data_IF_796213102147
#
_entry.id   IF_796213102147
#
_cell.length_a   1.000
_cell.length_b   1.000
_cell.length_c   1.000
_cell.angle_alpha   90.00
_cell.angle_beta   90.00
_cell.angle_gamma   90.00
#
_symmetry.space_group_name_H-M   'P 1'
#
loop_
_entity.id
_entity.type
_entity.pdbx_description
1 polymer ?
#
# COMPACT_ATOMS: atom_id res chain seq x y z
N UNK A 1 -16.52 2.83 26.02
CA UNK A 1 -15.16 3.58 25.96
C UNK A 1 -14.36 3.45 24.51
N UNK A 2 -14.19 4.47 23.53
CA UNK A 2 -13.63 3.98 22.33
C UNK A 2 -12.34 4.20 22.39
N UNK A 3 -11.74 2.82 22.03
CA UNK A 3 -10.53 1.76 22.53
C UNK A 3 -9.50 3.19 21.65
N UNK A 4 -8.18 3.50 22.30
CA UNK A 4 -7.06 4.56 21.92
C UNK A 4 -5.96 3.35 21.06
N UNK A 5 -6.11 3.63 20.13
CA UNK A 5 -4.88 2.86 19.77
C UNK A 5 -3.56 3.01 19.82
N UNK A 6 -3.38 4.42 20.13
CA UNK A 6 -1.87 5.74 20.94
C UNK A 6 -1.60 4.81 22.34
N UNK A 7 -2.54 3.91 22.97
CA UNK A 7 -2.44 3.42 24.07
C UNK A 7 -1.49 2.12 24.09
N UNK A 8 -0.57 2.26 24.99
CA UNK A 8 0.55 0.91 24.43
C UNK A 8 -0.14 -0.37 24.87
N UNK A 9 -0.54 -1.20 23.98
CA UNK A 9 -1.48 -2.03 24.27
C UNK A 9 -0.14 -3.58 25.21
N UNK A 10 0.73 -2.91 25.07
CA UNK A 10 1.23 -4.36 26.23
C UNK A 10 2.02 -3.21 27.55
N UNK A 11 1.77 -3.43 28.44
CA UNK A 11 2.62 -2.95 29.68
C UNK A 11 3.92 -3.16 29.72
N UNK A 12 4.78 -2.24 29.81
CA UNK A 12 6.24 -2.91 29.82
C UNK A 12 7.33 -3.85 30.81
N UNK A 13 6.11 -4.31 31.31
CA UNK A 13 6.45 -5.57 32.53
C UNK A 13 5.73 -6.88 32.42
N UNK A 14 4.50 -7.36 31.35
CA UNK A 14 4.07 -8.44 30.68
C UNK A 14 5.05 -9.54 29.86
N UNK A 15 5.35 -10.51 30.30
CA UNK A 15 6.37 -11.71 29.32
C UNK A 15 5.15 -11.55 28.38
N UNK A 16 5.56 -11.17 27.21
CA UNK A 16 5.09 -10.99 25.80
C UNK A 16 5.29 -12.72 25.20
N UNK A 17 4.17 -13.33 25.04
CA UNK A 17 4.12 -15.36 24.80
C UNK A 17 5.68 -15.05 23.53
N UNK A 18 6.59 -16.07 23.44
CA UNK A 18 7.56 -15.73 22.93
C UNK A 18 7.12 -16.20 20.93
N UNK A 19 7.02 -15.20 20.51
CA UNK A 19 6.90 -14.55 19.39
C UNK A 19 7.31 -16.03 18.28
N UNK A 20 5.77 -16.44 18.35
CA UNK A 20 5.29 -18.03 17.45
C UNK A 20 6.24 -17.17 15.68
N UNK A 21 6.97 -17.46 15.40
CA UNK A 21 7.79 -17.61 14.22
C UNK A 21 6.73 -17.62 12.95
N UNK A 22 6.66 -15.80 12.50
CA UNK A 22 5.84 -15.47 11.48
C UNK A 22 5.61 -16.89 10.15
N UNK A 23 4.77 -17.38 9.57
CA UNK A 23 4.36 -18.48 8.45
C UNK A 23 5.24 -17.96 7.55
N UNK A 24 5.44 -19.25 7.16
CA UNK A 24 6.46 -18.70 5.83
C UNK A 24 6.14 -18.68 5.29
N UNK A 25 4.90 -18.62 4.39
CA UNK A 25 4.12 -17.87 4.18
C UNK A 25 3.93 -16.81 3.58
N UNK A 26 3.85 -15.97 5.25
CA UNK A 26 4.16 -14.81 4.82
C UNK A 26 5.13 -14.15 4.71
N UNK A 27 6.18 -14.78 5.41
CA UNK A 27 7.68 -14.38 5.09
C UNK A 27 8.21 -14.23 3.42
N UNK A 28 7.65 -15.52 2.57
CA UNK A 28 6.86 -15.59 0.75
C UNK A 28 6.87 -14.68 0.61
N UNK A 29 5.39 -14.23 1.11
CA UNK A 29 4.90 -13.19 0.47
C UNK A 29 5.66 -11.62 0.92
N UNK A 30 6.36 -11.60 2.02
CA UNK A 30 6.53 -10.23 2.00
C UNK A 30 8.06 -10.33 0.94
N UNK A 31 8.88 -10.95 0.91
CA UNK A 31 10.20 -11.14 0.13
C UNK A 31 9.66 -11.20 -1.08
N UNK A 32 8.14 -11.77 -1.72
CA UNK A 32 8.02 -12.23 -3.18
C UNK A 32 8.47 -11.13 -4.31
N UNK A 33 8.34 -9.73 -4.25
CA UNK A 33 9.15 -8.50 -4.60
C UNK A 33 10.40 -8.82 -4.50
N UNK A 34 11.38 -8.96 -3.74
CA UNK A 34 12.60 -8.88 -3.39
C UNK A 34 13.28 -10.33 -4.41
N UNK A 35 12.53 -11.49 -4.40
CA UNK A 35 12.69 -12.98 -5.27
C UNK A 35 12.23 -12.82 -6.15
N UNK A 36 11.84 -11.95 -6.83
CA UNK A 36 11.22 -11.92 -8.22
C UNK A 36 12.05 -10.62 -8.61
N UNK A 37 12.84 -9.38 -8.09
CA UNK A 37 13.73 -8.87 -8.64
C UNK A 37 15.28 -9.54 -9.05
N UNK A 38 15.41 -10.59 -7.91
CA UNK A 38 16.38 -11.11 -7.50
C UNK A 38 16.69 -12.24 -9.23
N UNK A 39 15.46 -12.99 -9.07
CA UNK A 39 14.99 -14.12 -10.24
C UNK A 39 15.13 -13.43 -11.42
N UNK A 40 14.70 -12.19 -11.65
CA UNK A 40 14.52 -11.68 -13.19
C UNK A 40 15.96 -10.96 -13.20
N UNK A 41 16.48 -10.63 -12.03
CA UNK A 41 17.98 -10.25 -12.54
C UNK A 41 18.90 -11.27 -12.83
N UNK A 42 18.69 -12.34 -12.52
CA UNK A 42 19.89 -13.54 -12.32
C UNK A 42 19.22 -14.27 -13.85
N UNK A 43 17.56 -14.61 -14.34
CA UNK A 43 17.43 -14.88 -15.52
C UNK A 43 18.18 -14.23 -16.68
N UNK A 44 18.11 -12.56 -16.57
CA UNK A 44 18.48 -11.81 -17.45
C UNK A 44 20.12 -11.60 -17.33
N UNK A 45 20.56 -11.89 -16.47
CA UNK A 45 22.76 -12.28 -16.40
C UNK A 45 22.94 -13.48 -17.43
N UNK A 46 21.95 -14.58 -17.09
CA UNK A 46 22.13 -15.92 -17.17
C UNK A 46 21.79 -15.89 -18.72
N UNK A 47 21.14 -15.25 -19.24
CA UNK A 47 20.50 -15.20 -20.76
C UNK A 47 21.84 -14.00 -21.74
N UNK A 48 22.26 -13.00 -20.94
CA UNK A 48 22.82 -12.27 -21.62
C UNK A 48 24.45 -13.07 -21.84
N UNK A 49 24.75 -13.65 -20.83
CA UNK A 49 25.81 -14.19 -20.17
C UNK A 49 26.02 -15.30 -22.06
N UNK A 50 24.79 -16.25 -21.63
CA UNK A 50 25.01 -17.42 -22.58
C UNK A 50 24.80 -16.63 -24.06
N UNK A 51 24.12 -15.52 -24.24
CA UNK A 51 23.96 -15.13 -25.67
C UNK A 51 25.37 -14.68 -26.04
N UNK A 52 26.39 -13.88 -25.48
CA UNK A 52 27.81 -13.14 -25.62
C UNK A 52 28.52 -14.69 -25.76
N UNK A 53 28.61 -15.65 -24.74
CA UNK A 53 29.49 -17.11 -25.53
C UNK A 53 28.67 -17.74 -26.82
N UNK A 54 27.75 -17.24 -27.00
CA UNK A 54 27.04 -17.76 -28.70
C UNK A 54 27.50 -16.51 -29.70
N UNK A 55 28.24 -15.47 -29.50
CA UNK A 55 28.07 -14.26 -30.33
C UNK A 55 26.64 -13.45 -30.79
N UNK A 56 25.64 -13.85 -30.17
CA UNK A 56 24.57 -13.41 -30.47
C UNK A 56 23.86 -11.97 -29.88
N UNK A 57 24.16 -10.89 -30.62
CA UNK A 57 23.72 -9.44 -29.85
C UNK A 57 22.36 -9.57 -30.06
N UNK A 58 21.70 -9.94 -30.79
CA UNK A 58 20.02 -9.96 -30.65
C UNK A 58 19.07 -9.56 -29.06
N UNK A 59 19.91 -10.39 -28.19
CA UNK A 59 19.33 -10.56 -26.39
C UNK A 59 19.58 -8.82 -26.06
N UNK A 60 21.48 -8.45 -26.55
CA UNK A 60 21.43 -6.79 -25.75
C UNK A 60 20.68 -5.79 -26.66
N UNK A 61 20.16 -6.41 -27.44
CA UNK A 61 19.71 -4.82 -28.43
C UNK A 61 18.08 -5.32 -28.49
N UNK A 62 17.64 -6.33 -27.45
CA UNK A 62 16.10 -6.06 -27.06
C UNK A 62 16.39 -5.27 -25.72
N UNK A 63 16.97 -5.56 -24.84
CA UNK A 63 16.87 -5.48 -23.51
C UNK A 63 17.42 -3.91 -23.39
N UNK A 64 18.12 -3.44 -24.32
CA UNK A 64 18.89 -2.08 -24.69
C UNK A 64 17.17 -1.02 -25.11
N UNK A 65 16.85 -1.75 -25.71
CA UNK A 65 15.35 -1.34 -26.14
C UNK A 65 13.92 -1.20 -25.15
N UNK A 66 14.38 -2.54 -24.43
CA UNK A 66 13.22 -2.66 -23.94
C UNK A 66 12.97 -1.25 -22.22
N UNK A 67 14.58 -1.44 -22.21
CA UNK A 67 15.12 0.35 -20.53
C UNK A 67 14.77 1.29 -21.73
N UNK A 68 14.88 1.54 -23.17
CA UNK A 68 15.30 2.35 -23.76
C UNK A 68 14.35 3.37 -23.82
N UNK A 69 12.66 2.53 -24.58
CA UNK A 69 11.79 2.73 -25.03
C UNK A 69 10.80 3.50 -23.47
N UNK A 70 10.96 2.79 -22.49
CA UNK A 70 10.47 3.40 -21.60
C UNK A 70 10.89 4.56 -20.63
N UNK A 71 12.18 4.81 -20.68
CA UNK A 71 12.76 5.96 -20.46
C UNK A 71 13.23 6.79 -21.18
N UNK A 72 12.46 7.05 -23.13
CA UNK A 72 12.36 7.99 -23.83
C UNK A 72 11.17 8.37 -23.93
N UNK A 73 10.12 7.64 -23.55
CA UNK A 73 8.60 7.97 -22.84
C UNK A 73 8.27 8.29 -22.05
N UNK A 74 7.34 9.55 -22.45
CA UNK A 74 6.61 10.16 -21.23
C UNK A 74 5.76 9.08 -20.46
N UNK A 75 4.69 8.33 -20.80
CA UNK A 75 3.95 7.62 -20.71
C UNK A 75 4.84 6.01 -19.89
N UNK A 76 5.83 5.67 -20.53
CA UNK A 76 6.61 5.00 -19.69
C UNK A 76 7.45 5.24 -18.57
N UNK A 77 7.72 6.21 -18.43
CA UNK A 77 8.64 7.50 -17.04
C UNK A 77 7.32 7.09 -16.11
N UNK A 78 6.47 7.46 -16.61
CA UNK A 78 4.92 7.99 -15.96
C UNK A 78 4.55 6.29 -14.98
N UNK A 79 4.71 5.14 -15.54
CA UNK A 79 4.17 3.93 -14.93
C UNK A 79 5.25 3.43 -14.39
N UNK A 80 6.49 3.55 -14.97
CA UNK A 80 7.95 3.17 -13.85
C UNK A 80 7.90 3.76 -13.02
N UNK A 81 7.57 5.03 -12.51
CA UNK A 81 7.43 6.26 -11.44
C UNK A 81 6.40 5.81 -10.36
N UNK A 82 5.39 5.23 -10.73
CA UNK A 82 3.75 5.02 -10.12
C UNK A 82 4.15 3.50 -9.87
N UNK A 83 4.33 2.73 -10.83
CA UNK A 83 4.94 1.15 -9.65
C UNK A 83 6.05 1.02 -9.19
N UNK A 84 7.09 2.04 -8.71
CA UNK A 84 8.03 2.04 -8.00
C UNK A 84 7.71 3.03 -6.61
N UNK A 85 7.08 3.59 -6.71
CA UNK A 85 5.86 4.30 -5.69
C UNK A 85 5.17 3.06 -4.60
N UNK A 86 4.63 2.44 -5.59
CA UNK A 86 3.89 0.92 -5.10
C UNK A 86 4.83 0.56 -4.46
N UNK A 87 5.94 -0.12 -4.76
CA UNK A 87 7.13 -0.75 -3.86
C UNK A 87 7.82 0.24 -2.83
N UNK A 88 7.51 1.36 -2.78
CA UNK A 88 8.31 2.00 -1.86
C UNK A 88 7.29 2.19 -0.83
N UNK A 89 6.00 2.30 -0.86
CA UNK A 89 4.90 2.92 -0.14
C UNK A 89 4.72 1.08 0.31
N UNK A 90 4.57 0.14 0.00
CA UNK A 90 4.55 -0.93 0.24
C UNK A 90 5.52 -1.53 1.47
N UNK A 91 7.07 -0.88 1.42
CA UNK A 91 8.05 -1.34 2.77
C UNK A 91 7.60 -0.57 3.37
N UNK A 92 7.30 0.34 3.69
CA UNK A 92 7.39 1.75 4.49
C UNK A 92 6.04 1.44 4.89
N UNK A 93 4.55 0.88 4.29
CA UNK A 93 3.47 0.87 5.69
C UNK A 93 3.87 -0.75 6.01
N UNK A 94 4.60 -1.58 5.66
CA UNK A 94 4.49 -2.35 6.43
C UNK A 94 5.95 -2.36 7.91
N UNK A 95 6.69 -1.08 7.75
CA UNK A 95 7.59 -0.57 8.33
C UNK A 95 7.07 0.12 9.47
N UNK A 96 6.10 0.67 9.00
CA UNK A 96 5.21 1.95 10.43
C UNK A 96 4.11 0.73 10.62
N UNK A 97 3.77 -0.48 10.54
CA UNK A 97 3.19 -1.46 11.17
C UNK A 97 4.01 -2.00 12.27
N UNK A 98 5.43 -2.22 12.03
CA UNK A 98 6.09 -3.23 12.39
C UNK A 98 6.73 -2.45 14.02
N UNK A 99 6.62 -0.74 13.10
CA UNK A 99 7.06 0.75 14.90
C UNK A 99 6.54 1.04 15.53
N UNK A 100 5.02 0.71 14.99
CA UNK A 100 3.60 1.08 16.08
C UNK A 100 2.91 0.01 16.22
N UNK A 101 2.13 0.01 17.29
CA UNK A 101 1.30 -1.16 17.72
C UNK A 101 0.19 -1.70 16.71
N UNK A 102 0.58 -1.12 15.64
CA UNK A 102 -0.37 -2.28 14.84
C UNK A 102 0.43 -3.68 14.44
N UNK A 103 0.30 -4.31 15.50
CA UNK A 103 0.78 -5.52 15.29
C UNK A 103 0.32 -6.40 16.53
N UNK A 104 0.28 -7.76 15.96
CA UNK A 104 -0.32 -8.54 17.09
C UNK A 104 0.52 -8.75 18.62
N UNK A 105 -0.14 -9.18 19.62
CA UNK A 105 0.84 -9.49 20.29
C UNK A 105 2.33 -10.40 20.15
N UNK A 106 1.85 -11.40 18.90
CA UNK A 106 2.89 -12.34 18.92
C UNK A 106 3.50 -11.85 17.68
N UNK A 107 3.39 -10.36 17.74
CA UNK A 107 4.62 -9.74 16.21
C UNK A 107 3.98 -9.77 15.39
N UNK A 108 2.75 -10.12 15.14
CA UNK A 108 2.26 -10.15 13.36
C UNK A 108 1.99 -9.20 13.16
N UNK A 109 2.60 -8.67 11.82
CA UNK A 109 2.08 -6.97 11.27
C UNK A 109 0.68 -7.70 9.78
N UNK A 110 -0.05 -6.84 9.81
CA UNK A 110 -0.86 -7.11 8.56
C UNK A 110 -0.42 -7.31 7.33
N UNK A 111 -1.08 -7.90 6.38
CA UNK A 111 -0.42 -8.02 5.44
C UNK A 111 -1.06 -7.48 3.72
N UNK A 112 0.01 -6.76 3.65
CA UNK A 112 -0.45 -5.80 2.61
C UNK A 112 -0.52 -6.78 1.14
N UNK A 113 -1.29 -6.95 0.52
CA UNK A 113 -1.76 -8.16 -0.76
C UNK A 113 -1.45 -7.12 -1.91
N UNK A 114 -1.87 -6.02 -2.19
CA UNK A 114 -1.66 -5.62 -3.65
C UNK A 114 -1.70 -4.08 -3.12
N UNK A 115 -0.67 -3.29 -3.94
CA UNK A 115 -0.93 -2.12 -4.00
C UNK A 115 -1.15 -1.36 -5.85
N UNK A 116 -2.08 -0.71 -5.90
CA UNK A 116 -2.36 -0.32 -7.02
C UNK A 116 -1.76 0.97 -7.42
N UNK A 117 -1.29 1.73 -8.43
CA UNK A 117 -1.06 3.26 -8.92
C UNK A 117 -2.55 3.85 -8.85
N UNK A 118 -2.94 5.00 -8.51
CA UNK A 118 -3.62 5.62 -9.17
C UNK A 118 -3.09 6.90 -9.73
N UNK A 119 -4.26 7.63 -10.22
CA UNK A 119 -3.90 9.26 -10.26
C UNK A 119 -3.55 10.24 -9.75
N UNK A 120 -3.71 9.85 -7.55
CA UNK A 120 -3.58 10.86 -6.67
C UNK A 120 -2.41 10.41 -6.09
N UNK A 121 -1.88 8.50 -6.17
CA UNK A 121 -0.80 8.16 -5.71
C UNK A 121 -0.89 6.54 -5.94
N UNK A 122 -1.23 5.67 -4.25
CA UNK A 122 -1.32 4.65 -4.79
C UNK A 122 -2.59 4.11 -3.82
N UNK A 123 -3.12 2.93 -3.43
CA UNK A 123 -4.17 2.57 -3.02
C UNK A 123 -3.54 0.73 -2.93
N UNK A 124 -3.67 0.77 -1.50
CA UNK A 124 -3.37 -0.87 -0.59
C UNK A 124 -4.36 -1.45 -0.26
N UNK A 125 -4.15 -2.84 -0.97
CA UNK A 125 -5.36 -3.77 0.06
C UNK A 125 -4.56 -4.49 1.13
N UNK A 126 -4.55 -4.36 2.25
CA UNK A 126 -4.34 -4.53 3.18
C UNK A 126 -5.10 -6.08 3.97
N UNK A 127 -4.85 -6.97 4.25
CA UNK A 127 -5.33 -8.19 5.09
C UNK A 127 -4.77 -7.85 6.56
N UNK A 128 -5.64 -7.08 7.54
CA UNK A 128 -5.50 -7.75 8.82
C UNK A 128 -5.39 -8.61 9.88
N UNK A 129 -4.87 -8.50 11.00
CA UNK A 129 -4.73 -9.72 11.62
C UNK A 129 -6.00 -10.01 12.98
N UNK A 130 -6.13 -10.82 13.62
CA UNK A 130 -7.16 -10.56 14.53
C UNK A 130 -6.38 -9.83 15.89
N UNK A 131 -6.94 -8.77 16.20
CA UNK A 131 -6.65 -7.56 17.23
C UNK A 131 -6.20 -6.01 16.44
N UNK A 132 -6.35 -6.22 15.29
CA UNK A 132 -5.70 -4.96 14.35
C UNK A 132 -7.61 -4.85 14.10
N UNK A 133 -7.75 -3.37 13.99
CA UNK A 133 -9.16 -2.75 13.12
C UNK A 133 -8.78 -1.91 11.94
N UNK A 134 -9.90 -1.34 11.35
CA UNK A 134 -9.43 -0.51 10.58
C UNK A 134 -9.31 0.97 11.05
N UNK A 135 -9.91 1.15 12.05
CA UNK A 135 -10.28 2.18 13.24
C UNK A 135 -8.53 2.50 13.57
N UNK A 136 -8.03 1.70 13.99
CA UNK A 136 -6.34 1.66 14.44
C UNK A 136 -5.74 2.48 13.18
N UNK A 137 -5.72 1.85 12.04
CA UNK A 137 -5.06 2.41 10.76
C UNK A 137 -5.51 3.73 10.16
N UNK A 138 -6.71 4.11 10.60
CA UNK A 138 -7.34 5.37 10.69
C UNK A 138 -6.32 6.56 11.84
N UNK A 139 -6.65 6.03 12.96
CA UNK A 139 -5.71 6.94 14.35
C UNK A 139 -4.10 6.99 13.96
N UNK A 140 -3.68 6.36 13.18
CA UNK A 140 -1.95 6.23 12.62
C UNK A 140 -2.03 6.22 11.17
N UNK A 141 -3.00 7.63 11.22
CA UNK A 141 -3.23 7.95 9.44
C UNK A 141 -2.04 8.67 9.23
N UNK A 142 -1.95 9.66 10.23
CA UNK A 142 -0.43 10.73 9.75
C UNK A 142 0.70 9.89 9.81
N UNK A 143 1.04 8.97 10.59
CA UNK A 143 2.46 8.58 10.75
C UNK A 143 2.59 7.42 9.41
N UNK A 144 1.22 7.00 8.85
CA UNK A 144 1.28 6.40 7.71
C UNK A 144 1.92 7.15 6.58
N UNK A 145 1.09 8.81 7.05
CA UNK A 145 1.42 9.40 5.59
C UNK A 145 3.27 9.53 5.65
N UNK A 146 3.34 10.22 6.57
CA UNK A 146 4.53 10.66 6.91
C UNK A 146 5.72 9.25 6.65
N UNK A 147 5.48 8.48 7.36
CA UNK A 147 6.33 7.38 6.79
C UNK A 147 6.09 6.77 5.24
N UNK A 148 5.62 6.74 4.47
CA UNK A 148 5.21 7.09 3.16
C UNK A 148 5.41 8.20 2.22
N UNK A 149 5.88 9.17 3.06
CA UNK A 149 6.09 10.60 2.18
C UNK A 149 4.66 10.87 1.27
N UNK A 150 3.47 11.07 2.16
CA UNK A 150 2.65 11.26 1.15
C UNK A 150 1.98 12.42 2.17
N UNK A 151 1.25 13.08 1.13
CA UNK A 151 0.14 14.25 1.68
C UNK A 151 -1.07 13.86 2.93
N UNK A 152 -1.68 12.60 2.63
CA UNK A 152 -2.48 12.11 3.80
C UNK A 152 -3.12 11.09 3.19
N UNK A 153 -3.24 10.11 4.03
CA UNK A 153 -4.05 8.66 3.56
C UNK A 153 -5.32 8.37 4.48
N UNK A 154 -6.11 8.37 3.43
CA UNK A 154 -7.53 7.72 3.56
C UNK A 154 -8.08 6.34 3.92
N UNK A 155 -8.27 5.96 5.05
CA UNK A 155 -8.70 4.17 5.22
C UNK A 155 -10.16 4.20 4.96
N UNK A 156 -10.65 2.81 4.44
CA UNK A 156 -11.60 2.01 4.05
C UNK A 156 -11.57 1.00 4.64
N UNK A 157 -12.42 0.30 4.96
CA UNK A 157 -13.20 -0.59 5.59
C UNK A 157 -13.87 -1.44 4.95
N UNK A 158 -13.66 -2.72 4.74
CA UNK A 158 -14.85 -3.92 3.89
C UNK A 158 -16.42 -4.05 4.60
N UNK A 159 -17.36 -3.61 4.15
CA UNK A 159 -18.45 -3.92 4.49
C UNK A 159 -18.89 -5.13 5.50
N UNK A 160 -18.59 -6.28 4.37
CA UNK A 160 -19.12 -7.07 5.25
C UNK A 160 -17.50 -8.67 5.60
N UNK A 161 -16.33 -7.93 5.39
CA UNK A 161 -15.41 -8.44 6.23
C UNK A 161 -14.23 -7.66 6.32
N UNK A 162 -14.25 -7.30 7.84
CA UNK A 162 -13.27 -6.55 8.32
C UNK A 162 -12.36 -6.80 8.43
N UNK A 163 -11.56 -8.15 8.02
CA UNK A 163 -10.24 -8.72 7.78
C UNK A 163 -9.63 -7.86 6.72
N UNK A 164 -10.33 -6.97 5.86
CA UNK A 164 -9.97 -6.40 4.97
C UNK A 164 -10.41 -5.05 4.56
N UNK A 165 -9.46 -3.94 4.44
CA UNK A 165 -8.98 -2.87 4.34
C UNK A 165 -8.88 -2.27 3.48
N UNK A 166 -8.74 -0.96 2.99
CA UNK A 166 -7.90 -0.30 1.70
C UNK A 166 -7.36 0.86 2.62
N UNK A 167 -6.04 1.23 2.50
CA UNK A 167 -5.12 2.72 2.72
C UNK A 167 -4.82 2.88 1.29
N UNK A 168 -5.94 3.95 1.15
CA UNK A 168 -5.19 4.77 0.26
C UNK A 168 -4.16 5.76 0.59
N UNK A 169 -3.23 6.14 -0.39
CA UNK A 169 -1.96 7.10 0.10
C UNK A 169 -1.79 8.28 -0.92
N UNK A 170 -2.18 9.33 -0.64
CA UNK A 170 -2.70 10.35 -1.42
C UNK A 170 -0.88 11.43 -1.74
N UNK A 171 -0.54 10.88 -2.62
CA UNK A 171 0.49 12.28 -3.21
C UNK A 171 0.40 13.48 -3.89
N UNK A 172 -0.80 13.70 -4.48
CA UNK A 172 -0.81 14.87 -5.62
C UNK A 172 -2.41 15.33 -5.21
N UNK A 173 -3.06 16.23 -5.71
CA UNK A 173 -4.07 16.88 -6.34
C UNK A 173 -5.29 15.77 -6.43
N UNK A 174 -6.92 15.56 -6.43
CA UNK A 174 -7.27 15.28 -7.30
C UNK A 174 -7.46 16.30 -9.03
N UNK A 175 -6.87 16.11 -10.41
CA UNK A 175 -7.38 17.43 -10.93
C UNK A 175 -9.22 17.50 -10.63
N UNK A 176 -9.68 18.54 -11.08
CA UNK A 176 -10.87 18.70 -11.44
C UNK A 176 -11.75 17.61 -12.53
N UNK A 177 -12.16 16.89 -11.78
CA UNK A 177 -13.22 16.05 -13.30
C UNK A 177 -12.51 14.56 -13.21
N UNK A 178 -11.17 14.36 -12.67
CA UNK A 178 -10.90 13.21 -12.77
C UNK A 178 -11.42 12.00 -11.64
N UNK A 179 -12.35 11.24 -11.99
CA UNK A 179 -12.82 10.10 -11.45
C UNK A 179 -11.38 9.41 -10.97
N UNK A 180 -11.48 9.31 -9.52
CA UNK A 180 -10.04 7.91 -9.29
C UNK A 180 -10.38 6.87 -9.14
N UNK A 181 -9.67 6.18 -10.24
CA UNK A 181 -10.39 5.15 -10.82
C UNK A 181 -9.67 3.77 -10.26
N UNK A 182 -8.92 4.16 -9.12
CA UNK A 182 -8.74 3.22 -8.33
C UNK A 182 -9.43 2.54 -7.50
N UNK A 183 -9.90 2.77 -6.45
CA UNK A 183 -11.05 1.65 -6.02
C UNK A 183 -12.39 1.20 -6.53
N UNK A 184 -12.98 2.13 -7.54
CA UNK A 184 -14.02 1.31 -8.22
C UNK A 184 -13.72 0.83 -9.13
N UNK A 185 -13.14 0.83 -9.56
CA UNK A 185 -12.49 -0.35 -11.26
C UNK A 185 -11.71 -1.55 -10.50
N UNK A 186 -11.05 -1.84 -9.35
CA UNK A 186 -10.21 -2.89 -8.63
C UNK A 186 -11.12 -3.63 -8.06
N UNK A 187 -11.57 -2.87 -6.48
CA UNK A 187 -12.42 -3.65 -5.91
C UNK A 187 -13.78 -3.25 -5.53
N UNK A 188 -14.94 -2.78 -6.39
CA UNK A 188 -15.99 -2.63 -6.05
C UNK A 188 -16.63 -1.60 -5.39
N UNK A 189 -17.30 -0.71 -5.64
CA UNK A 189 -18.19 0.58 -4.83
C UNK A 189 -18.63 0.74 -3.74
N UNK A 190 -19.30 -0.61 -3.99
CA UNK A 190 -20.30 -0.84 -3.18
C UNK A 190 -19.92 -1.81 -2.16
N UNK A 191 -18.66 -2.34 -2.03
CA UNK A 191 -17.61 -2.89 -0.93
C UNK A 191 -17.14 -2.10 0.25
N UNK A 192 -16.54 -1.45 -0.03
CA UNK A 192 -16.03 -0.22 0.93
C UNK A 192 -16.67 0.47 1.63
N UNK A 193 -16.30 0.84 2.92
CA UNK A 193 -16.79 2.35 3.77
C UNK A 193 -15.53 3.39 4.16
N UNK A 194 -15.69 4.66 3.99
CA UNK A 194 -14.96 5.54 4.26
C UNK A 194 -14.43 5.39 5.87
N UNK A 195 -13.67 6.08 6.67
CA UNK A 195 -13.79 6.05 7.93
C UNK A 195 -13.47 7.67 8.42
N UNK A 196 -12.89 7.91 7.33
CA UNK A 196 -12.29 9.99 7.50
C UNK A 196 -13.64 10.29 7.29
N UNK A 197 -14.91 9.88 6.87
CA UNK A 197 -16.13 11.07 6.54
C UNK A 197 -16.85 11.21 7.61
N UNK A 198 -17.19 10.59 8.64
CA UNK A 198 -18.17 11.13 10.18
C UNK A 198 -17.63 12.39 10.98
N UNK A 199 -16.31 12.90 10.41
CA UNK A 199 -16.38 13.97 11.27
C UNK A 199 -15.75 15.53 10.37
N UNK A 200 -16.10 15.36 9.06
CA UNK A 200 -16.15 16.92 8.24
C UNK A 200 -17.37 17.73 7.66
N UNK A 201 -18.82 17.44 8.02
CA UNK A 201 -20.31 17.55 7.45
C UNK A 201 -20.36 19.18 8.73
N UNK A 202 -19.72 20.50 8.91
CA UNK A 202 -20.70 21.23 9.37
C UNK A 202 -22.14 21.22 9.21
N UNK A 203 -22.70 20.72 10.56
CA UNK A 203 -24.41 21.35 10.63
C UNK A 203 -24.81 22.58 10.04
N UNK A 204 -24.01 23.37 9.56
CA UNK A 204 -24.17 24.64 9.50
C UNK A 204 -24.89 24.85 7.73
N UNK A 205 -24.77 24.06 6.95
CA UNK A 205 -24.85 24.17 5.47
C UNK A 205 -26.18 23.68 5.25
N UNK A 206 -26.96 22.94 5.76
CA UNK A 206 -28.38 22.17 5.86
C UNK A 206 -29.14 22.92 5.70
N UNK A 207 -29.27 24.09 7.13
CA UNK A 207 -29.66 25.32 7.28
C UNK A 207 -30.38 26.65 6.63
N UNK A 208 -29.91 26.46 5.21
CA UNK A 208 -30.60 27.84 4.97
C UNK A 208 -31.57 27.58 4.20
N UNK A 209 -32.79 28.12 4.61
CA UNK A 209 -33.59 27.90 3.77
C UNK A 209 -33.99 28.82 2.92
N UNK A 210 -34.28 27.99 1.49
CA UNK A 210 -34.80 29.29 0.16
C UNK A 210 -35.51 30.19 0.03
N UNK A 211 -34.97 32.08 0.83
CA UNK A 211 -36.05 32.83 0.94
C UNK A 211 -37.01 33.11 -0.22
N UNK A 212 -37.88 32.90 -0.27
CA UNK A 212 -38.93 33.12 -1.08
C UNK A 212 -39.30 34.92 -1.09
#
# INVERSE_FOLDING_TARGET
>A
MPRNPRNQIYPAGEDLPAARGGSPVARLWRARTELALLGGLALLVTALLGAAQQGRWAPFVLVAGAVSVPAATRFGRNWVVAHFWCVVSRRRLQRTCLETTMHTRSGRIPLVLWITPTTTGEKALVMVRAGISAEAFEAYGDEIAAACWARSVNVYRHRTRAQFLIVEIVRRDEAPGAASPGLDRLYGRQAWLPLRSELEEPPDLVALPQAG
#
